data_IF_901772466480
#
_entry.id   IF_901772466480
#
_cell.length_a   1.000
_cell.length_b   1.000
_cell.length_c   1.000
_cell.angle_alpha   90.00
_cell.angle_beta   90.00
_cell.angle_gamma   90.00
#
_symmetry.space_group_name_H-M   'P 1'
#
loop_
_entity.id
_entity.type
_entity.pdbx_description
1 polymer ?
#
# COMPACT_ATOMS: atom_id res chain seq x y z
N UNK A 1 -1.16 -28.32 15.16
CA UNK A 1 -1.88 -28.93 13.91
C UNK A 1 -3.15 -27.76 13.54
N UNK A 2 -2.55 -26.28 13.64
CA UNK A 2 -3.91 -25.64 13.41
C UNK A 2 -3.78 -25.08 11.56
N UNK A 3 -4.94 -25.28 11.05
CA UNK A 3 -4.70 -25.67 9.45
C UNK A 3 -4.72 -23.85 9.06
N UNK A 4 -3.85 -23.74 8.46
CA UNK A 4 -3.55 -22.15 7.96
C UNK A 4 -4.41 -22.07 7.05
N UNK A 5 -5.34 -21.32 7.05
CA UNK A 5 -6.33 -20.82 5.48
C UNK A 5 -5.37 -20.07 5.42
N UNK A 6 -4.94 -20.36 3.95
CA UNK A 6 -4.81 -19.67 2.62
C UNK A 6 -5.58 -18.51 2.02
N UNK A 7 -5.84 -17.19 2.81
CA UNK A 7 -6.69 -16.22 2.47
C UNK A 7 -5.35 -15.61 1.69
N UNK A 8 -5.46 -15.74 0.09
CA UNK A 8 -5.54 -14.94 -0.92
C UNK A 8 -6.02 -13.89 -0.81
N UNK A 9 -6.50 -12.55 0.63
CA UNK A 9 -6.81 -11.88 0.50
C UNK A 9 -6.77 -10.87 -0.62
N UNK A 10 -6.94 -11.32 -2.16
CA UNK A 10 -7.47 -9.83 -3.07
C UNK A 10 -8.42 -9.47 -2.09
N UNK A 11 -7.65 -7.71 -2.05
CA UNK A 11 -8.54 -6.86 -1.76
C UNK A 11 -9.95 -6.58 -2.68
N UNK A 12 -10.80 -7.87 -2.29
CA UNK A 12 -12.14 -7.22 -2.78
C UNK A 12 -12.63 -6.34 -2.17
N UNK A 13 -12.83 -5.28 -2.29
CA UNK A 13 -13.94 -4.29 -1.54
C UNK A 13 -15.13 -4.62 -1.32
N UNK A 14 -15.22 -5.21 -0.35
CA UNK A 14 -16.98 -6.06 0.16
C UNK A 14 -17.40 -4.94 0.99
N UNK A 15 -17.96 -4.00 0.08
CA UNK A 15 -18.65 -2.57 0.83
C UNK A 15 -20.31 -3.40 1.24
N UNK A 16 -19.65 -3.83 2.89
CA UNK A 16 -20.71 -4.52 3.65
C UNK A 16 -21.73 -3.18 4.12
N UNK A 17 -22.78 -3.11 3.45
CA UNK A 17 -23.98 -2.32 3.47
C UNK A 17 -24.54 -3.05 4.63
N UNK A 18 -24.82 -3.05 5.57
CA UNK A 18 -25.28 -2.97 6.63
C UNK A 18 -26.64 -2.19 6.86
N UNK A 19 -27.43 -3.10 5.94
CA UNK A 19 -28.65 -2.96 5.99
C UNK A 19 -29.33 -3.11 6.77
N UNK A 20 -29.26 -2.63 8.18
CA UNK A 20 -30.21 -3.14 9.45
C UNK A 20 -31.98 -3.25 8.88
N UNK A 21 -32.25 -3.76 8.60
CA UNK A 21 -34.17 -4.26 8.56
C UNK A 21 -34.28 -4.02 9.75
N UNK A 22 -35.06 -3.11 9.62
CA UNK A 22 -36.44 -2.84 10.93
C UNK A 22 -37.50 -2.42 9.93
N UNK A 23 -38.44 -3.75 9.73
CA UNK A 23 -39.72 -3.36 9.15
C UNK A 23 -40.56 -2.50 8.88
N UNK A 24 -41.05 -1.96 7.78
CA UNK A 24 -42.15 -0.79 8.00
C UNK A 24 -41.96 -0.01 8.33
N UNK A 25 -42.48 1.13 7.64
CA UNK A 25 -43.10 2.21 6.75
C UNK A 25 -42.69 2.90 5.80
N UNK A 26 -44.12 3.06 5.11
CA UNK A 26 -43.41 3.55 3.68
C UNK A 26 -43.89 4.88 3.86
N UNK A 27 -42.31 5.86 3.73
CA UNK A 27 -42.58 7.51 3.95
C UNK A 27 -41.82 7.91 2.70
N UNK A 28 -42.59 8.76 2.08
CA UNK A 28 -41.15 9.21 0.34
C UNK A 28 -39.92 9.60 0.34
N UNK A 29 -39.60 9.08 -0.57
CA UNK A 29 -37.90 9.21 -0.68
C UNK A 29 -37.38 11.13 -0.47
N UNK A 30 -36.97 11.03 0.55
CA UNK A 30 -35.91 12.27 0.50
C UNK A 30 -34.64 12.10 0.92
N UNK A 31 -33.79 11.73 -0.41
CA UNK A 31 -32.61 12.06 -0.83
C UNK A 31 -31.63 13.31 -0.55
N UNK A 32 -31.74 12.46 0.93
CA UNK A 32 -31.00 12.86 1.96
C UNK A 32 -29.42 13.26 1.73
N UNK A 33 -28.90 13.85 1.73
CA UNK A 33 -27.48 14.34 1.56
C UNK A 33 -26.86 13.71 2.33
N UNK A 34 -25.70 13.30 2.10
CA UNK A 34 -24.99 11.93 3.36
C UNK A 34 -24.44 12.76 4.00
N UNK A 35 -25.10 13.19 5.35
CA UNK A 35 -24.39 13.55 6.65
C UNK A 35 -22.69 13.63 6.37
N UNK A 36 -21.80 14.83 5.96
CA UNK A 36 -20.44 14.50 6.23
C UNK A 36 -20.38 14.28 7.26
N UNK A 37 -19.84 12.77 8.33
CA UNK A 37 -19.22 12.41 9.44
C UNK A 37 -17.92 13.61 9.44
N UNK A 38 -18.37 14.45 10.81
CA UNK A 38 -17.52 15.32 11.05
C UNK A 38 -16.11 15.21 11.89
N UNK A 39 -16.05 13.15 12.16
CA UNK A 39 -14.88 12.88 12.98
C UNK A 39 -13.79 12.82 11.66
N UNK A 40 -13.99 12.95 10.72
CA UNK A 40 -12.97 13.27 9.60
C UNK A 40 -12.03 14.81 9.94
N UNK A 41 -13.02 15.77 10.24
CA UNK A 41 -12.23 16.42 10.59
C UNK A 41 -11.99 17.17 12.00
N UNK A 42 -11.60 16.05 12.61
CA UNK A 42 -11.50 15.79 14.34
C UNK A 42 -10.29 16.97 14.56
N UNK A 43 -9.96 18.18 15.02
CA UNK A 43 -9.00 19.13 15.45
C UNK A 43 -8.28 18.28 16.59
N UNK A 44 -6.66 18.73 16.36
CA UNK A 44 -6.10 18.73 17.86
C UNK A 44 -6.28 19.87 18.66
N UNK A 45 -5.98 19.55 19.59
CA UNK A 45 -6.52 20.49 20.97
C UNK A 45 -6.20 20.27 22.36
N UNK A 46 -6.04 21.13 23.21
CA UNK A 46 -5.58 20.95 24.36
C UNK A 46 -5.92 19.84 25.35
N UNK A 47 -7.36 19.29 25.05
CA UNK A 47 -7.97 18.76 25.73
C UNK A 47 -7.95 17.26 25.32
N UNK A 48 -7.51 17.09 24.05
CA UNK A 48 -7.17 15.45 23.36
C UNK A 48 -5.81 14.92 23.77
N UNK A 49 -4.91 16.73 23.42
CA UNK A 49 -3.59 16.51 22.84
C UNK A 49 -2.55 15.30 23.65
N UNK A 50 -2.85 14.67 25.21
CA UNK A 50 -2.40 13.29 25.71
C UNK A 50 -2.81 12.45 25.19
N UNK A 51 -3.86 12.25 24.53
CA UNK A 51 -4.56 11.27 23.93
C UNK A 51 -3.94 10.48 22.59
N UNK A 52 -3.97 11.90 21.70
CA UNK A 52 -3.52 12.13 20.89
C UNK A 52 -1.95 11.51 20.44
N UNK A 53 -0.84 12.53 21.37
CA UNK A 53 0.48 11.84 20.97
C UNK A 53 0.59 10.36 22.03
N UNK A 54 -0.01 10.02 22.31
CA UNK A 54 -0.24 8.37 23.16
C UNK A 54 -0.67 7.37 21.73
N UNK A 55 -1.72 7.87 20.99
CA UNK A 55 -2.03 6.99 20.31
C UNK A 55 -1.11 7.11 19.11
N UNK A 56 -0.92 8.65 18.00
CA UNK A 56 0.57 8.40 17.45
C UNK A 56 1.82 7.43 18.09
N UNK A 57 2.38 7.58 19.13
CA UNK A 57 3.27 7.10 19.66
C UNK A 57 3.06 5.28 19.53
N UNK A 58 1.87 4.87 19.55
CA UNK A 58 1.47 3.24 20.00
C UNK A 58 0.92 2.82 18.36
N UNK A 59 0.89 3.71 17.48
CA UNK A 59 0.28 3.36 15.85
C UNK A 59 1.89 3.33 15.42
N UNK A 60 2.71 4.14 15.64
CA UNK A 60 4.31 4.10 14.74
C UNK A 60 5.17 3.00 15.84
N UNK A 61 5.10 3.08 16.62
CA UNK A 61 5.77 1.57 17.68
C UNK A 61 4.92 0.18 17.13
N UNK A 62 3.89 0.08 16.59
CA UNK A 62 3.41 -1.17 15.37
C UNK A 62 3.82 -1.13 14.11
N UNK A 63 3.85 0.20 13.44
CA UNK A 63 4.18 -0.07 12.15
C UNK A 63 5.73 -0.11 12.48
N UNK A 64 6.70 0.45 13.08
CA UNK A 64 7.93 -0.03 13.47
C UNK A 64 8.49 -1.38 13.37
N UNK A 65 7.64 -2.22 14.32
CA UNK A 65 7.69 -3.32 14.73
C UNK A 65 7.20 -4.74 13.59
N UNK A 66 6.37 -4.30 13.34
CA UNK A 66 5.85 -4.71 11.55
C UNK A 66 6.69 -4.97 10.57
N UNK A 67 7.22 -3.13 10.35
CA UNK A 67 8.16 -3.31 9.54
C UNK A 67 9.82 -4.53 9.87
N UNK A 68 9.93 -4.00 10.91
CA UNK A 68 11.08 -4.17 11.61
C UNK A 68 11.23 -6.64 11.63
N UNK A 69 9.82 -7.02 11.82
CA UNK A 69 9.00 -8.16 11.63
C UNK A 69 9.70 -8.49 9.59
N UNK A 70 8.71 -7.91 8.89
CA UNK A 70 9.03 -7.93 8.00
C UNK A 70 10.29 -8.09 7.05
N UNK A 71 11.28 -7.59 7.18
CA UNK A 71 12.92 -7.12 7.22
C UNK A 71 13.34 -8.70 7.73
N UNK A 72 13.25 -8.99 9.14
CA UNK A 72 13.60 -10.22 9.72
C UNK A 72 13.41 -11.87 9.05
N UNK A 73 12.07 -11.77 8.75
CA UNK A 73 11.60 -12.51 7.71
C UNK A 73 11.70 -12.65 6.34
N UNK A 74 12.19 -11.72 6.01
CA UNK A 74 12.98 -11.90 4.24
C UNK A 74 14.16 -12.35 4.60
N UNK A 75 15.21 -11.51 5.53
CA UNK A 75 16.74 -11.46 5.54
C UNK A 75 17.44 -12.27 6.59
N UNK A 76 16.62 -12.71 7.63
CA UNK A 76 17.15 -13.35 8.94
C UNK A 76 16.77 -15.60 9.09
N UNK A 77 15.41 -15.10 9.54
CA UNK A 77 14.45 -16.18 9.52
C UNK A 77 13.08 -16.12 9.42
N UNK A 78 12.74 -17.38 8.42
CA UNK A 78 11.26 -17.01 8.60
C UNK A 78 10.69 -18.15 9.52
N UNK A 79 9.72 -18.57 10.03
CA UNK A 79 8.74 -19.09 10.73
C UNK A 79 10.06 -20.68 11.57
N UNK A 80 11.28 -20.02 12.19
CA UNK A 80 12.39 -20.31 12.74
C UNK A 80 13.43 -21.04 11.40
N UNK A 81 13.39 -21.14 10.97
CA UNK A 81 13.58 -21.67 9.52
C UNK A 81 15.00 -21.22 8.42
N UNK A 82 14.99 -21.04 7.64
CA UNK A 82 15.94 -20.28 6.55
C UNK A 82 14.92 -18.71 6.30
N UNK A 83 15.64 -18.24 5.90
CA UNK A 83 15.15 -16.75 5.37
C UNK A 83 14.30 -16.28 4.34
N UNK A 84 13.67 -15.86 4.19
CA UNK A 84 12.26 -16.07 3.12
C UNK A 84 13.11 -15.95 1.49
N UNK A 85 14.26 -14.64 2.05
CA UNK A 85 14.93 -14.56 0.59
C UNK A 85 15.71 -15.82 0.41
N UNK A 86 16.25 -16.84 1.05
CA UNK A 86 17.08 -17.87 1.05
C UNK A 86 16.09 -18.98 0.25
N UNK A 87 14.51 -18.77 1.03
CA UNK A 87 13.76 -19.99 0.36
C UNK A 87 13.36 -19.59 -1.13
N UNK A 88 13.07 -18.24 -1.34
CA UNK A 88 12.62 -17.41 -2.61
C UNK A 88 13.34 -18.28 -3.76
N UNK A 89 14.76 -17.96 -3.42
CA UNK A 89 15.93 -17.78 -4.42
C UNK A 89 16.44 -19.24 -4.50
N UNK A 90 16.08 -20.31 -4.06
CA UNK A 90 16.46 -21.74 -3.28
C UNK A 90 15.32 -22.57 -4.55
N UNK A 91 13.81 -21.78 -4.77
CA UNK A 91 12.93 -22.26 -5.75
C UNK A 91 12.71 -23.52 -5.64
N UNK A 92 12.68 -24.30 -4.84
CA UNK A 92 12.74 -26.05 -4.43
C UNK A 92 11.45 -26.52 -3.61
N UNK A 93 10.43 -25.63 -3.18
CA UNK A 93 9.42 -25.71 -2.35
C UNK A 93 8.47 -26.09 -2.69
N UNK A 94 7.16 -26.66 -2.14
CA UNK A 94 5.90 -26.63 -3.18
C UNK A 94 5.04 -25.35 -3.89
N UNK A 95 5.44 -24.11 -3.23
CA UNK A 95 4.95 -22.85 -3.61
C UNK A 95 5.91 -22.46 -4.96
N UNK A 96 7.08 -22.22 -4.73
CA UNK A 96 8.19 -22.27 -5.69
C UNK A 96 9.08 -23.31 -6.03
N UNK A 97 8.62 -24.24 -7.14
CA UNK A 97 9.17 -25.17 -7.53
C UNK A 97 10.07 -25.04 -8.27
N UNK A 98 10.02 -24.05 -9.04
CA UNK A 98 11.12 -23.80 -10.56
C UNK A 98 11.53 -21.95 -10.36
N UNK A 99 12.58 -21.87 -11.29
CA UNK A 99 12.81 -20.32 -11.63
C UNK A 99 11.72 -19.83 -12.08
N UNK A 100 10.87 -20.50 -13.28
CA UNK A 100 10.14 -19.88 -14.00
C UNK A 100 8.65 -19.46 -12.96
N UNK A 101 8.43 -19.88 -11.65
CA UNK A 101 7.46 -19.63 -10.77
C UNK A 101 7.61 -18.93 -10.08
N UNK A 102 9.15 -18.00 -9.69
CA UNK A 102 9.53 -17.16 -9.17
C UNK A 102 9.25 -15.88 -10.02
N UNK A 103 9.32 -15.77 -10.92
CA UNK A 103 9.38 -14.79 -12.18
C UNK A 103 8.24 -14.81 -12.71
N UNK A 104 6.75 -15.87 -12.40
CA UNK A 104 5.55 -15.27 -12.67
C UNK A 104 5.02 -15.26 -11.44
N UNK A 105 5.51 -15.16 -9.99
CA UNK A 105 5.19 -14.74 -8.86
C UNK A 105 5.51 -12.99 -8.80
N UNK A 106 6.91 -13.05 -9.40
CA UNK A 106 7.36 -11.24 -9.58
C UNK A 106 6.29 -10.52 -10.68
N UNK A 107 5.99 -11.38 -11.88
CA UNK A 107 5.13 -10.98 -12.41
C UNK A 107 3.50 -10.70 -11.95
N UNK A 108 3.59 -11.52 -11.49
CA UNK A 108 2.06 -11.49 -10.86
C UNK A 108 1.41 -10.11 -10.23
N UNK A 109 2.59 -9.97 -8.79
CA UNK A 109 2.33 -8.63 -7.99
C UNK A 109 2.93 -7.62 -9.09
N UNK A 110 3.27 -7.39 -10.25
CA UNK A 110 3.66 -6.41 -10.62
C UNK A 110 1.99 -6.39 -11.71
N UNK A 111 1.40 -7.11 -11.85
CA UNK A 111 0.20 -6.64 -12.14
C UNK A 111 -1.20 -6.93 -11.39
N UNK A 112 -1.12 -7.37 -10.24
CA UNK A 112 -1.94 -7.15 -9.09
C UNK A 112 -1.72 -5.38 -8.60
N UNK A 113 -0.61 -4.91 -8.51
CA UNK A 113 -1.08 -3.38 -8.28
C UNK A 113 -0.76 -2.78 -9.06
N UNK A 114 -0.54 -3.20 -10.59
CA UNK A 114 -1.30 -2.12 -11.52
C UNK A 114 -2.79 -2.22 -11.73
N UNK A 115 -3.21 -3.20 -11.85
CA UNK A 115 -4.68 -3.83 -11.48
C UNK A 115 -5.74 -2.47 -10.28
N UNK A 116 -4.59 -3.18 -9.03
CA UNK A 116 -5.15 -2.45 -7.81
C UNK A 116 -5.21 -0.45 -8.08
N UNK A 117 -4.49 -0.55 -8.67
CA UNK A 117 -4.23 1.17 -8.79
C UNK A 117 -4.87 1.87 -9.50
N UNK A 118 -5.34 1.14 -10.61
CA UNK A 118 -6.17 1.81 -11.97
C UNK A 118 -7.95 1.10 -11.49
N UNK A 119 -8.04 0.77 -11.01
CA UNK A 119 -9.42 -0.24 -10.45
C UNK A 119 -9.77 0.06 -9.41
N UNK A 120 -8.92 0.11 -8.13
CA UNK A 120 -9.14 0.86 -6.78
C UNK A 120 -9.16 2.06 -6.54
N UNK A 121 -8.05 2.31 -6.26
CA UNK A 121 -7.09 3.29 -5.93
C UNK A 121 -7.57 4.42 -6.45
N UNK A 122 -7.61 4.53 -8.08
CA UNK A 122 -8.10 5.48 -8.85
C UNK A 122 -9.74 5.08 -9.22
N UNK A 123 -10.13 4.14 -9.56
CA UNK A 123 -11.38 3.57 -10.33
C UNK A 123 -12.49 3.39 -9.06
N UNK A 124 -12.59 3.30 -7.89
CA UNK A 124 -13.63 3.13 -6.98
C UNK A 124 -14.07 4.61 -6.55
N UNK A 125 -13.26 5.68 -6.27
CA UNK A 125 -13.64 6.47 -5.84
C UNK A 125 -14.10 7.31 -7.28
N UNK A 126 -13.60 7.14 -8.42
CA UNK A 126 -14.10 7.89 -9.73
C UNK A 126 -15.27 7.40 -9.89
N UNK A 127 -15.57 6.29 -10.01
CA UNK A 127 -17.02 5.23 -10.03
C UNK A 127 -17.89 6.19 -8.96
N UNK A 128 -17.77 5.79 -7.72
CA UNK A 128 -18.80 6.84 -6.70
C UNK A 128 -18.87 8.15 -7.28
N UNK A 129 -18.02 9.36 -7.80
CA UNK A 129 -18.20 10.26 -7.78
C UNK A 129 -19.04 10.49 -8.98
N UNK A 130 -19.06 9.65 -9.96
CA UNK A 130 -19.86 9.88 -11.68
C UNK A 130 -21.14 9.40 -11.15
N UNK A 131 -21.21 8.16 -10.28
CA UNK A 131 -23.28 7.85 -9.42
C UNK A 131 -23.27 9.02 -8.64
N UNK A 132 -23.10 10.42 -8.36
CA UNK A 132 -23.28 11.11 -7.50
C UNK A 132 -22.67 10.87 -6.19
N UNK A 133 -22.43 9.87 -5.51
CA UNK A 133 -22.06 9.74 -4.50
C UNK A 133 -20.85 10.81 -4.08
N UNK A 134 -20.67 12.01 -4.06
CA UNK A 134 -19.26 12.60 -4.26
C UNK A 134 -18.59 12.94 -2.82
N UNK A 135 -19.48 12.99 -1.94
CA UNK A 135 -18.93 13.14 -0.96
C UNK A 135 -18.51 12.04 -0.25
N UNK A 136 -18.81 10.78 -0.63
CA UNK A 136 -18.04 9.34 -0.20
C UNK A 136 -16.98 9.35 -1.24
N UNK A 137 -16.86 9.22 -2.40
CA UNK A 137 -15.87 9.60 -3.80
C UNK A 137 -14.60 10.31 -2.59
N UNK A 138 -14.82 11.17 -2.21
CA UNK A 138 -14.06 12.41 -2.06
C UNK A 138 -13.41 11.74 -0.22
N UNK A 139 -13.78 11.19 -0.23
CA UNK A 139 -13.25 10.31 1.34
C UNK A 139 -12.88 8.97 1.29
N UNK A 140 -13.47 8.33 0.07
CA UNK A 140 -12.43 7.64 -0.39
C UNK A 140 -11.26 7.09 -1.27
N UNK A 141 -10.54 8.04 -1.43
CA UNK A 141 -9.18 8.28 -1.83
C UNK A 141 -8.40 7.99 -0.46
N UNK A 142 -7.55 6.68 -1.30
CA UNK A 142 -6.41 7.07 -0.07
C UNK A 142 -5.71 7.61 -0.44
N UNK A 143 -4.55 8.31 0.98
CA UNK A 143 -3.45 8.84 1.54
C UNK A 143 -4.19 10.67 1.03
N UNK A 144 -5.37 10.31 1.10
CA UNK A 144 -6.21 12.11 0.80
C UNK A 144 -5.49 12.49 2.26
N UNK A 145 -5.34 12.86 3.17
CA UNK A 145 -4.96 13.40 4.50
C UNK A 145 -4.06 14.10 4.16
N UNK A 146 -2.68 13.74 3.55
CA UNK A 146 -1.53 14.74 3.13
C UNK A 146 -1.79 15.04 1.66
N UNK A 147 -2.18 14.77 1.25
CA UNK A 147 -2.64 15.03 -0.53
C UNK A 147 -1.86 14.14 -1.40
N UNK A 148 -1.23 13.18 -0.92
CA UNK A 148 -0.44 12.35 -1.08
C UNK A 148 -0.65 11.17 -2.22
N UNK A 149 -1.41 10.81 -2.74
CA UNK A 149 -2.19 10.10 -3.54
C UNK A 149 -1.28 9.86 -4.81
N UNK A 150 -1.01 10.93 -5.40
CA UNK A 150 -0.89 10.94 -6.92
C UNK A 150 0.37 10.46 -6.81
N UNK A 151 0.97 10.69 -5.64
CA UNK A 151 2.83 10.09 -6.02
C UNK A 151 2.68 8.94 -4.94
N UNK A 152 2.17 8.64 -4.52
CA UNK A 152 1.74 7.04 -3.67
C UNK A 152 1.49 6.53 -4.78
N UNK A 153 0.49 6.43 -5.48
CA UNK A 153 0.32 5.12 -6.34
C UNK A 153 0.96 5.42 -7.92
N UNK A 154 2.04 6.16 -8.03
CA UNK A 154 3.22 6.32 -8.70
C UNK A 154 4.02 5.68 -8.30
N UNK A 155 4.67 6.00 -6.82
CA UNK A 155 5.09 5.32 -6.10
C UNK A 155 5.15 3.39 -6.45
N UNK A 156 3.65 3.22 -6.18
CA UNK A 156 3.33 1.87 -6.78
C UNK A 156 4.11 1.09 -8.10
N UNK A 157 4.04 2.07 -9.17
CA UNK A 157 4.45 2.16 -10.50
C UNK A 157 5.87 2.06 -10.67
N UNK A 158 6.80 2.88 -9.69
CA UNK A 158 8.04 2.72 -9.54
C UNK A 158 8.46 0.99 -9.15
N UNK A 159 7.52 0.54 -8.00
CA UNK A 159 7.70 -1.10 -7.43
C UNK A 159 7.74 -1.88 -8.95
N UNK A 160 6.79 -2.02 -9.58
CA UNK A 160 6.77 -2.30 -11.36
C UNK A 160 8.50 -1.95 -11.77
N UNK A 161 8.36 -0.64 -11.97
CA UNK A 161 9.82 -0.99 -12.85
C UNK A 161 10.52 -1.00 -11.71
N UNK A 162 11.10 -1.12 -10.57
CA UNK A 162 12.05 -1.43 -10.07
C UNK A 162 12.09 -3.53 -10.01
N UNK A 163 11.15 -3.99 -9.75
CA UNK A 163 10.97 -5.82 -10.23
C UNK A 163 11.73 -5.81 -11.41
N UNK A 164 11.36 -4.90 -12.84
CA UNK A 164 11.55 -5.27 -13.53
C UNK A 164 12.93 -4.83 -13.85
N UNK A 165 13.18 -3.90 -13.43
CA UNK A 165 15.01 -3.52 -13.92
C UNK A 165 15.83 -4.24 -13.16
N UNK A 166 15.27 -5.19 -12.06
CA UNK A 166 16.42 -5.56 -10.87
C UNK A 166 17.28 -4.21 -10.28
N UNK A 167 16.56 -3.23 -10.25
CA UNK A 167 17.42 -1.86 -9.31
C UNK A 167 16.39 -1.14 -8.57
N UNK A 168 17.15 0.01 -7.89
CA UNK A 168 15.75 1.06 -7.04
C UNK A 168 16.28 2.01 -7.50
N UNK A 169 17.29 2.25 -8.44
CA UNK A 169 17.88 3.32 -8.91
C UNK A 169 17.77 3.72 -10.64
N UNK A 170 16.72 3.04 -11.41
CA UNK A 170 16.15 3.13 -12.43
C UNK A 170 17.53 2.66 -13.50
N UNK A 171 18.45 2.38 -13.18
CA UNK A 171 18.76 1.52 -14.13
C UNK A 171 18.73 0.11 -14.60
N UNK A 172 18.96 -0.25 -15.54
CA UNK A 172 18.60 -1.73 -16.01
C UNK A 172 20.10 -2.94 -15.48
N UNK A 173 19.53 -3.13 -14.27
CA UNK A 173 20.76 -4.39 -14.13
C UNK A 173 20.96 -5.64 -15.51
N UNK A 174 22.09 -6.28 -15.29
CA UNK A 174 22.46 -6.95 -16.56
C UNK A 174 21.46 -8.42 -15.98
N UNK A 175 21.17 -8.81 -15.21
CA UNK A 175 20.17 -10.03 -14.48
C UNK A 175 19.03 -9.36 -13.91
N UNK A 176 18.29 -9.18 -15.41
CA UNK A 176 16.87 -8.52 -14.96
C UNK A 176 15.82 -9.12 -15.90
N UNK A 177 14.45 -8.75 -15.99
CA UNK A 177 13.72 -9.36 -17.13
C UNK A 177 13.47 -8.36 -17.66
N UNK A 178 13.98 -7.46 -18.07
CA UNK A 178 13.93 -5.99 -18.55
C UNK A 178 15.44 -6.80 -19.64
N UNK A 179 16.64 -6.85 -18.85
CA UNK A 179 17.54 -7.52 -19.80
C UNK A 179 17.49 -8.83 -20.44
N UNK A 180 16.65 -9.58 -19.93
CA UNK A 180 16.66 -10.96 -20.96
C UNK A 180 15.55 -10.70 -21.87
N UNK A 181 14.20 -9.95 -21.83
CA UNK A 181 13.61 -9.94 -22.91
C UNK A 181 14.42 -8.81 -24.02
N UNK A 182 14.98 -7.78 -23.31
CA UNK A 182 15.18 -7.15 -24.38
C UNK A 182 16.39 -7.70 -25.63
N UNK A 183 17.05 -8.56 -25.32
CA UNK A 183 18.17 -10.01 -25.98
C UNK A 183 17.55 -10.86 -26.24
N UNK A 184 16.12 -10.82 -26.57
CA UNK A 184 15.14 -12.07 -27.43
C UNK A 184 14.36 -11.64 -28.46
N UNK A 185 13.62 -10.50 -27.39
CA UNK A 185 12.78 -9.57 -28.23
C UNK A 185 12.57 -8.42 -27.39
N UNK A 186 13.38 -7.35 -28.39
CA UNK A 186 14.13 -5.46 -27.83
C UNK A 186 12.63 -4.72 -27.94
N UNK A 187 11.51 -5.72 -28.97
CA UNK A 187 10.52 -4.75 -29.40
C UNK A 187 9.15 -4.72 -27.62
N UNK A 188 8.97 -6.48 -27.44
CA UNK A 188 8.25 -6.34 -25.96
C UNK A 188 9.08 -5.51 -25.14
N UNK A 189 10.36 -5.68 -24.78
CA UNK A 189 10.91 -5.12 -23.65
C UNK A 189 10.77 -3.31 -23.77
N UNK A 190 10.89 -2.73 -24.75
CA UNK A 190 10.37 -1.36 -25.02
C UNK A 190 9.09 -1.03 -24.70
N UNK A 191 8.19 -1.83 -25.36
CA UNK A 191 6.98 -1.96 -24.89
C UNK A 191 6.36 -1.61 -23.98
N UNK A 192 6.88 -2.56 -22.50
CA UNK A 192 7.06 -2.99 -21.05
C UNK A 192 7.38 -1.53 -20.30
N UNK A 193 9.27 -1.05 -21.09
CA UNK A 193 9.12 -0.01 -20.31
C UNK A 193 8.52 1.64 -20.81
N UNK A 194 7.51 1.27 -21.97
CA UNK A 194 6.86 2.23 -22.45
C UNK A 194 5.95 2.71 -21.50
N UNK A 195 4.76 1.17 -20.97
CA UNK A 195 3.61 1.34 -20.40
C UNK A 195 4.00 1.50 -19.15
N UNK A 196 4.96 1.11 -18.01
CA UNK A 196 6.28 1.75 -16.74
C UNK A 196 5.67 3.23 -16.98
N UNK A 197 6.38 3.92 -17.92
CA UNK A 197 6.50 5.08 -18.05
C UNK A 197 5.04 5.85 -18.11
N UNK A 198 4.40 5.60 -18.82
CA UNK A 198 3.25 5.91 -19.64
C UNK A 198 2.18 6.00 -18.41
N UNK A 199 1.72 4.89 -17.33
CA UNK A 199 1.25 4.39 -16.44
C UNK A 199 1.48 5.83 -15.00
N UNK A 200 2.52 5.96 -14.77
CA UNK A 200 3.33 6.93 -13.78
C UNK A 200 3.32 8.09 -14.21
N UNK A 201 3.59 8.99 -15.50
CA UNK A 201 3.04 9.94 -16.16
C UNK A 201 1.68 10.48 -15.72
N UNK A 202 1.04 9.33 -16.53
CA UNK A 202 -0.29 9.81 -16.05
C UNK A 202 -1.01 9.95 -15.27
N UNK A 203 -0.95 9.33 -14.37
CA UNK A 203 -1.25 9.25 -12.33
C UNK A 203 -1.00 10.65 -12.07
N UNK A 204 0.98 11.03 -12.68
CA UNK A 204 1.44 12.66 -12.20
C UNK A 204 0.54 13.66 -12.92
N UNK A 205 -0.17 13.42 -14.50
CA UNK A 205 -0.62 14.25 -15.03
C UNK A 205 -2.14 14.99 -14.15
N UNK A 206 -2.86 14.07 -13.34
CA UNK A 206 -3.91 14.55 -12.40
C UNK A 206 -3.47 15.58 -11.79
N UNK A 207 -4.43 16.65 -11.80
CA UNK A 207 -4.38 18.02 -10.87
C UNK A 207 -3.95 17.69 -9.64
N UNK A 208 -3.42 18.31 -8.56
CA UNK A 208 -2.98 17.82 -7.38
C UNK A 208 -3.75 19.05 -7.02
N UNK A 209 -4.94 18.39 -5.72
CA UNK A 209 -4.37 17.15 -5.61
C UNK A 209 -5.68 15.92 -5.94
N UNK A 210 -5.11 14.80 -6.07
CA UNK A 210 -6.72 14.09 -6.74
C UNK A 210 -7.71 13.68 -5.88
N UNK A 211 -8.09 13.85 -4.48
CA UNK A 211 -8.90 14.10 -4.19
C UNK A 211 -9.85 15.14 -4.77
N UNK A 212 -9.58 16.34 -5.17
CA UNK A 212 -10.68 17.40 -5.84
C UNK A 212 -10.31 17.42 -7.24
N UNK A 213 -9.55 16.84 -7.93
CA UNK A 213 -9.66 16.23 -9.21
C UNK A 213 -10.30 14.67 -9.34
N UNK A 214 -11.15 14.26 -8.70
CA UNK A 214 -11.28 12.74 -9.19
C UNK A 214 -12.39 12.26 -10.55
N UNK A 215 -12.94 13.61 -10.85
CA UNK A 215 -13.85 13.28 -12.52
C UNK A 215 -12.93 13.84 -13.17
N UNK A 216 -11.95 14.22 -13.06
CA UNK A 216 -11.03 15.12 -14.30
C UNK A 216 -10.70 13.63 -15.64
N UNK A 217 -10.32 14.32 -16.53
CA UNK A 217 -10.17 13.42 -17.80
C UNK A 217 -8.70 12.86 -17.64
N UNK A 218 -7.81 13.48 -16.67
CA UNK A 218 -6.35 12.87 -16.50
C UNK A 218 -6.56 11.62 -15.53
N UNK A 219 -7.80 11.58 -14.75
CA UNK A 219 -8.07 10.61 -14.31
C UNK A 219 -8.20 8.94 -14.87
N UNK A 220 -9.00 9.33 -15.53
CA UNK A 220 -9.74 8.37 -16.76
C UNK A 220 -8.40 8.04 -17.37
N UNK A 221 -7.40 9.26 -17.83
CA UNK A 221 -6.56 8.59 -18.61
C UNK A 221 -5.18 7.63 -18.14
N UNK A 222 -5.36 7.87 -16.85
CA UNK A 222 -4.49 7.84 -15.75
C UNK A 222 -5.10 5.76 -15.66
N UNK A 223 -6.56 5.94 -15.31
CA UNK A 223 -6.68 4.49 -15.24
C UNK A 223 -6.75 3.63 -16.44
N UNK A 224 -6.59 4.29 -17.61
CA UNK A 224 -6.54 3.58 -19.07
C UNK A 224 -5.45 3.12 -19.20
N UNK A 225 -4.14 4.18 -18.48
CA UNK A 225 -2.65 3.55 -18.69
C UNK A 225 -2.09 2.68 -17.49
N UNK A 226 -2.64 2.77 -16.44
CA UNK A 226 -2.80 1.30 -15.80
C UNK A 226 -3.56 -0.15 -16.23
N UNK A 227 -4.54 0.51 -16.89
CA UNK A 227 -4.83 -1.06 -17.52
C UNK A 227 -3.97 -1.74 -18.64
N UNK A 228 -3.60 -1.08 -19.55
CA UNK A 228 -2.63 -1.18 -20.45
C UNK A 228 -1.36 -1.97 -19.74
N UNK A 229 -0.63 -1.23 -18.25
CA UNK A 229 0.07 -1.64 -18.18
C UNK A 229 0.38 -2.73 -17.87
N UNK A 230 -0.94 -2.77 -17.25
CA UNK A 230 -1.30 -4.87 -16.63
C UNK A 230 -1.92 -5.68 -17.86
N UNK A 231 -2.25 -5.15 -18.59
CA UNK A 231 -2.59 -6.00 -19.88
C UNK A 231 -1.06 -6.44 -20.69
N UNK A 232 -0.17 -5.36 -20.93
CA UNK A 232 1.50 -5.40 -20.57
C UNK A 232 2.06 -6.40 -20.33
N UNK A 233 2.29 -6.31 -18.83
CA UNK A 233 2.46 -7.50 -18.20
C UNK A 233 2.18 -8.83 -18.04
N UNK A 234 0.81 -8.81 -18.51
CA UNK A 234 0.15 -10.22 -18.68
C UNK A 234 0.84 -10.79 -20.40
N UNK A 235 1.17 -10.07 -21.11
CA UNK A 235 1.96 -10.45 -22.56
C UNK A 235 3.14 -10.45 -22.49
N UNK A 236 3.94 -9.76 -21.28
CA UNK A 236 5.17 -10.56 -21.05
C UNK A 236 5.30 -11.65 -20.30
N UNK A 237 4.42 -12.07 -19.27
CA UNK A 237 4.77 -13.50 -18.32
C UNK A 237 4.07 -14.30 -19.76
N UNK A 238 3.12 -14.23 -20.55
CA UNK A 238 2.71 -15.28 -21.54
C UNK A 238 4.26 -15.42 -22.21
N UNK A 239 4.56 -14.16 -22.88
CA UNK A 239 5.67 -14.88 -23.43
C UNK A 239 7.10 -15.10 -22.47
N UNK A 240 6.97 -15.27 -21.56
CA UNK A 240 8.25 -15.48 -20.98
C UNK A 240 7.79 -17.45 -20.87
N UNK A 241 6.51 -17.75 -20.41
CA UNK A 241 5.93 -19.09 -20.27
C UNK A 241 6.37 -19.80 -21.66
N UNK A 242 5.95 -19.25 -22.64
CA UNK A 242 6.30 -19.67 -23.73
C UNK A 242 7.54 -20.00 -24.72
N UNK A 243 8.62 -19.16 -24.30
CA UNK A 243 9.76 -19.28 -24.74
C UNK A 243 10.85 -19.20 -24.28
N UNK A 244 10.50 -18.90 -22.83
CA UNK A 244 11.96 -18.50 -22.19
C UNK A 244 12.18 -19.52 -20.42
N UNK A 245 10.55 -20.01 -20.45
CA UNK A 245 10.92 -21.45 -19.19
C UNK A 245 11.77 -21.79 -18.70
N UNK A 246 12.25 -22.89 -19.43
CA UNK A 246 14.15 -23.84 -18.89
C UNK A 246 15.03 -22.39 -19.61
N UNK A 247 15.24 -21.43 -19.23
CA UNK A 247 16.43 -19.77 -19.31
C UNK A 247 17.04 -20.01 -18.29
N UNK A 248 18.28 -20.47 -18.34
CA UNK A 248 19.70 -20.75 -17.18
C UNK A 248 19.10 -18.81 -16.81
N UNK A 249 19.13 -17.79 -17.26
CA UNK A 249 19.22 -16.68 -16.97
C UNK A 249 18.10 -16.35 -15.73
N UNK A 250 17.09 -17.37 -15.45
CA UNK A 250 16.01 -16.80 -14.87
C UNK A 250 16.52 -16.81 -13.65
N UNK A 251 17.07 -17.91 -13.08
CA UNK A 251 18.28 -17.96 -11.39
C UNK A 251 18.40 -16.47 -11.01
N UNK A 252 19.62 -16.15 -12.04
CA UNK A 252 20.37 -14.49 -11.62
C UNK A 252 19.19 -13.65 -11.57
N UNK A 253 18.12 -13.56 -12.42
CA UNK A 253 16.88 -12.47 -11.90
C UNK A 253 16.42 -12.66 -10.57
N UNK A 254 16.42 -13.93 -10.32
CA UNK A 254 16.02 -14.19 -9.19
C UNK A 254 16.55 -13.80 -7.67
N UNK A 255 17.94 -13.94 -8.01
CA UNK A 255 18.83 -13.68 -7.12
C UNK A 255 19.35 -11.83 -7.01
N UNK A 256 19.12 -11.24 -8.26
CA UNK A 256 19.50 -9.88 -8.32
C UNK A 256 17.70 -9.38 -7.87
N UNK A 257 16.94 -9.61 -8.02
CA UNK A 257 15.33 -9.28 -7.64
C UNK A 257 15.57 -9.52 -6.02
N UNK A 258 15.94 -10.60 -5.55
CA UNK A 258 15.79 -10.85 -4.12
C UNK A 258 16.68 -9.78 -3.18
N UNK A 259 18.41 -9.77 -3.63
CA UNK A 259 19.13 -9.31 -2.73
C UNK A 259 19.42 -7.29 -3.31
N UNK A 260 18.92 -7.09 -4.44
CA UNK A 260 18.89 -5.55 -5.08
C UNK A 260 17.64 -4.76 -5.29
N UNK A 261 16.26 -5.23 -5.13
CA UNK A 261 15.44 -5.26 -5.03
C UNK A 261 14.63 -4.96 -3.29
N UNK A 262 13.92 -6.46 -3.44
CA UNK A 262 13.63 -6.65 -2.10
C UNK A 262 14.56 -6.24 -0.97
N UNK A 263 15.29 -6.60 -0.49
CA UNK A 263 16.15 -7.01 0.65
C UNK A 263 16.27 -5.27 1.00
N UNK A 264 16.89 -4.33 0.13
CA UNK A 264 17.55 -3.24 0.50
C UNK A 264 15.80 -2.47 0.93
N UNK A 265 14.95 -2.49 0.41
CA UNK A 265 13.52 -1.79 0.07
C UNK A 265 13.27 -1.77 1.44
N UNK A 266 13.07 -3.71 2.20
CA UNK A 266 12.13 -3.67 3.17
C UNK A 266 13.37 -3.02 4.71
N UNK A 267 14.62 -3.21 3.87
CA UNK A 267 15.52 -2.63 4.95
C UNK A 267 15.29 -1.19 5.18
N UNK A 268 15.32 -0.37 4.54
CA UNK A 268 14.99 1.09 4.26
C UNK A 268 13.51 1.15 5.10
N UNK A 269 12.36 0.52 4.53
CA UNK A 269 11.21 1.02 5.26
C UNK A 269 11.10 0.44 6.68
N UNK A 270 12.46 -0.29 7.90
CA UNK A 270 12.62 -0.87 8.56
C UNK A 270 12.95 0.59 9.41
N UNK A 271 14.03 1.28 8.69
CA UNK A 271 15.00 2.22 9.33
C UNK A 271 14.25 3.23 9.22
N UNK A 272 13.61 3.56 8.24
CA UNK A 272 12.57 5.06 8.02
C UNK A 272 11.63 5.09 9.33
N UNK A 273 10.71 3.95 9.51
CA UNK A 273 9.71 3.26 10.74
C UNK A 273 10.67 3.68 11.59
N UNK A 274 11.67 3.36 11.96
CA UNK A 274 12.21 3.62 13.02
C UNK A 274 12.27 4.85 13.09
N UNK A 275 12.87 5.86 12.36
CA UNK A 275 12.96 7.07 12.32
C UNK A 275 11.76 7.69 12.76
N UNK A 276 10.98 7.13 11.76
CA UNK A 276 8.84 7.88 12.22
C UNK A 276 8.75 7.52 13.89
N UNK A 277 9.07 6.79 13.96
CA UNK A 277 8.78 6.63 15.18
C UNK A 277 9.69 7.84 16.36
N UNK A 278 10.77 7.71 15.95
CA UNK A 278 11.44 8.53 16.90
C UNK A 278 11.02 10.35 17.02
N UNK A 279 10.54 10.25 15.65
CA UNK A 279 9.78 11.43 15.34
C UNK A 279 8.49 11.84 16.07
N UNK A 280 7.80 10.69 16.24
CA UNK A 280 6.33 10.82 17.08
C UNK A 280 6.83 11.03 18.30
N UNK A 281 7.42 9.98 18.95
CA UNK A 281 7.98 10.08 20.17
C UNK A 281 8.52 11.68 20.99
N UNK A 282 9.36 12.46 20.03
CA UNK A 282 9.69 13.40 20.06
C UNK A 282 8.57 14.56 20.36
N UNK A 283 7.89 14.37 19.03
CA UNK A 283 6.51 15.79 19.20
C UNK A 283 5.66 15.14 20.54
N UNK A 284 5.34 13.85 21.07
CA UNK A 284 4.53 13.80 22.24
C UNK A 284 5.01 14.33 23.53
N UNK A 285 6.52 14.12 23.41
CA UNK A 285 7.35 14.82 24.81
C UNK A 285 7.22 16.42 24.71
N UNK A 286 7.19 16.98 23.28
CA UNK A 286 7.22 18.40 23.03
C UNK A 286 6.04 18.59 22.40
N UNK A 287 4.97 18.60 22.18
CA UNK A 287 4.36 19.20 20.86
C UNK A 287 4.57 20.28 20.54
N UNK A 288 4.34 20.66 19.19
CA UNK A 288 4.32 22.40 18.01
C UNK A 288 4.46 22.00 17.22
N UNK A 289 4.13 22.96 16.31
CA UNK A 289 3.92 23.07 14.70
C UNK A 289 4.94 22.44 13.87
N UNK A 290 6.59 22.83 14.57
CA UNK A 290 7.39 22.35 13.96
C UNK A 290 7.59 20.76 14.16
N UNK A 291 6.90 19.97 15.12
CA UNK A 291 7.23 18.80 15.80
C UNK A 291 6.14 17.89 15.02
N UNK A 292 5.26 18.39 14.52
CA UNK A 292 4.10 18.12 13.49
C UNK A 292 4.82 18.06 11.83
N UNK A 293 5.33 18.81 11.76
CA UNK A 293 6.01 18.85 10.33
C UNK A 293 7.03 17.73 10.28
N UNK A 294 7.69 17.71 11.01
CA UNK A 294 9.03 16.79 11.41
C UNK A 294 8.36 15.37 11.50
N UNK A 295 7.23 15.05 12.02
CA UNK A 295 6.99 13.71 11.76
C UNK A 295 6.13 13.68 10.78
N UNK A 296 5.35 14.41 10.02
CA UNK A 296 4.85 14.59 8.99
C UNK A 296 5.86 14.36 7.83
N UNK A 297 7.07 14.77 7.93
CA UNK A 297 7.99 14.64 6.91
C UNK A 297 8.78 13.18 7.14
N UNK A 298 9.28 12.38 7.88
CA UNK A 298 9.00 11.20 8.61
C UNK A 298 8.00 10.31 8.00
N UNK A 299 7.04 10.57 7.86
CA UNK A 299 5.88 9.83 7.33
C UNK A 299 6.08 9.85 5.85
N UNK A 300 6.20 10.85 5.47
CA UNK A 300 6.42 10.89 3.78
C UNK A 300 7.71 10.05 3.34
N UNK A 301 8.88 9.87 4.26
CA UNK A 301 9.95 9.30 4.22
C UNK A 301 9.87 7.84 3.95
N UNK A 302 9.12 7.63 5.23
CA UNK A 302 8.56 5.92 5.72
C UNK A 302 7.34 5.52 4.87
N UNK A 303 6.69 6.00 3.80
CA UNK A 303 6.02 5.89 3.34
C UNK A 303 6.38 5.36 1.88
N UNK A 304 7.70 5.69 1.22
CA UNK A 304 8.48 5.79 0.12
C UNK A 304 8.60 4.55 -0.39
N UNK A 305 9.46 3.67 0.32
CA UNK A 305 9.95 2.23 0.51
C UNK A 305 8.75 1.49 0.41
N UNK A 306 7.67 1.82 1.33
CA UNK A 306 6.31 0.65 1.62
C UNK A 306 6.01 0.76 0.30
N UNK A 307 5.31 2.25 -0.92
CA UNK A 307 4.62 2.57 -1.58
C UNK A 307 5.73 1.26 -3.02
N UNK A 308 6.78 2.08 -2.96
CA UNK A 308 7.58 1.27 -3.65
C UNK A 308 8.08 -0.72 -3.59
N UNK A 309 7.09 -1.02 -2.37
CA UNK A 309 7.58 -2.76 -2.53
C UNK A 309 5.61 -3.19 -2.74
N UNK A 310 4.86 -2.36 -3.21
CA UNK A 310 3.66 -2.89 -3.47
C UNK A 310 3.90 -3.85 -4.71
N UNK A 311 4.77 -4.05 -5.39
CA UNK A 311 4.71 -5.11 -6.80
C UNK A 311 5.42 -6.39 -6.18
N UNK A 312 5.49 -6.47 -4.69
CA UNK A 312 6.24 -7.70 -4.12
C UNK A 312 5.42 -8.08 -2.61
N UNK A 313 3.85 -7.41 -2.62
CA UNK A 313 2.85 -7.99 -2.04
C UNK A 313 2.49 -9.83 -1.32
N UNK A 314 4.08 -10.33 -1.43
CA UNK A 314 3.33 -11.43 -1.61
C UNK A 314 4.83 -12.51 -0.26
N UNK A 315 4.60 -13.58 0.16
CA UNK A 315 5.25 -14.29 0.93
C UNK A 315 4.94 -13.60 2.89
N UNK A 316 6.27 -13.04 3.23
CA UNK A 316 5.65 -12.81 5.45
C UNK A 316 4.85 -11.69 4.95
N UNK A 317 4.76 -10.82 4.00
CA UNK A 317 4.16 -9.54 3.88
C UNK A 317 2.41 -9.82 3.95
N UNK A 318 2.31 -10.81 3.39
CA UNK A 318 0.63 -11.35 2.83
C UNK A 318 0.03 -12.45 4.22
N UNK A 319 1.32 -13.33 3.94
CA UNK A 319 1.12 -14.61 4.92
C UNK A 319 0.68 -14.64 6.42
N UNK A 320 1.46 -13.22 7.12
CA UNK A 320 1.33 -12.90 8.25
C UNK A 320 0.05 -12.23 8.26
N UNK A 321 -0.93 -11.45 7.29
CA UNK A 321 -1.35 -10.57 7.51
C UNK A 321 -1.06 -9.18 8.46
N UNK A 322 0.83 -8.70 7.92
CA UNK A 322 1.66 -7.44 7.96
C UNK A 322 0.55 -6.33 6.85
N UNK A 323 0.49 -6.57 5.68
CA UNK A 323 -0.12 -5.82 5.01
C UNK A 323 -1.37 -5.17 5.76
N UNK A 324 -2.28 -5.42 6.08
CA UNK A 324 -3.32 -4.72 6.19
C UNK A 324 -3.45 -4.08 7.46
N UNK A 325 -2.30 -4.93 8.62
CA UNK A 325 -1.44 -4.65 9.68
C UNK A 325 -0.82 -2.61 9.59
N UNK A 326 -0.20 -2.77 8.38
CA UNK A 326 0.69 -1.50 7.99
C UNK A 326 -0.06 -1.02 7.75
N UNK A 327 -0.90 -1.04 6.28
CA UNK A 327 -1.60 -0.34 5.50
C UNK A 327 -3.11 -0.07 5.17
N UNK A 328 -3.83 -0.24 6.02
CA UNK A 328 -5.46 -0.95 5.60
C UNK A 328 -6.00 0.69 5.71
N UNK A 329 -7.19 0.76 4.31
CA UNK A 329 -7.95 1.70 3.90
C UNK A 329 -9.17 1.00 3.12
N UNK A 330 -10.26 1.23 3.75
CA UNK A 330 -10.37 2.95 4.41
C UNK A 330 -10.42 2.65 5.72
N UNK A 331 -10.10 3.53 6.59
CA UNK A 331 -9.97 3.20 8.30
C UNK A 331 -11.48 3.31 8.78
N UNK A 332 -11.44 3.15 9.85
CA UNK A 332 -12.61 3.08 11.13
C UNK A 332 -12.97 4.28 11.63
N UNK A 333 -12.80 5.73 11.41
CA UNK A 333 -12.66 7.04 11.64
C UNK A 333 -13.75 7.53 12.93
N UNK A 334 -14.47 6.74 13.00
CA UNK A 334 -15.40 7.04 14.27
C UNK A 334 -14.88 6.08 15.08
N UNK A 335 -13.95 4.68 14.94
CA UNK A 335 -13.43 3.79 16.24
C UNK A 335 -12.49 4.35 16.35
N UNK A 336 -11.45 5.15 15.22
CA UNK A 336 -10.43 6.23 15.90
C UNK A 336 -10.71 7.66 16.89
N UNK A 337 -12.02 8.44 16.52
CA UNK A 337 -12.20 9.05 17.39
C UNK A 337 -12.68 8.80 19.23
N UNK A 338 -13.11 7.66 18.98
CA UNK A 338 -13.81 6.93 20.43
C UNK A 338 -12.52 6.55 21.25
N UNK A 339 -11.46 6.13 20.39
CA UNK A 339 -9.94 5.43 20.86
C UNK A 339 -9.34 6.92 21.44
N UNK A 340 -9.36 8.00 20.33
CA UNK A 340 -9.16 9.27 21.54
C UNK A 340 -9.73 9.85 22.36
N UNK A 341 -10.61 9.05 22.26
CA UNK A 341 -11.44 9.88 23.59
C UNK A 341 -11.58 9.07 24.83
N UNK A 342 -11.18 7.60 24.73
CA UNK A 342 -11.45 6.78 25.84
C UNK A 342 -10.06 6.30 26.24
N UNK A 343 -9.01 6.44 25.40
CA UNK A 343 -7.68 6.02 25.37
C UNK A 343 -7.27 4.13 25.33
N UNK A 344 -8.47 4.06 24.74
CA UNK A 344 -8.32 2.47 24.58
C UNK A 344 -6.67 1.80 23.82
N UNK A 345 -5.98 2.17 24.07
CA UNK A 345 -5.34 1.37 22.93
C UNK A 345 -4.47 0.24 22.86
N UNK A 346 -5.66 -1.21 23.51
CA UNK A 346 -5.82 -2.09 23.18
C UNK A 346 -6.85 -2.57 22.15
N UNK A 347 -7.63 -1.70 21.64
CA UNK A 347 -8.40 -1.98 20.24
C UNK A 347 -7.24 -2.02 19.13
N UNK A 348 -5.53 -2.00 19.53
CA UNK A 348 -5.34 -1.51 18.29
C UNK A 348 -4.33 -3.18 17.88
N UNK A 349 -4.68 -4.04 18.95
CA UNK A 349 -4.20 -5.03 18.79
C UNK A 349 -5.35 -6.14 18.64
N UNK A 350 -4.81 -7.72 18.57
CA UNK A 350 -5.93 -8.28 17.92
C UNK A 350 -4.90 -10.21 18.91
N UNK A 351 -5.90 -10.90 19.05
CA UNK A 351 -5.80 -12.22 19.26
C UNK A 351 -6.15 -13.53 18.56
N UNK A 352 -7.47 -12.96 18.08
CA UNK A 352 -8.36 -13.67 17.47
C UNK A 352 -8.68 -13.23 15.91
N UNK A 353 -7.99 -13.87 15.65
CA UNK A 353 -8.39 -13.35 13.17
C UNK A 353 -9.72 -12.64 13.37
N UNK A 354 -11.01 -12.89 14.12
CA UNK A 354 -12.68 -12.04 13.66
C UNK A 354 -12.53 -11.05 14.64
N UNK A 355 -11.03 -10.24 14.97
CA UNK A 355 -11.40 -8.88 15.76
C UNK A 355 -10.18 -8.20 14.58
N UNK A 356 -9.20 -9.19 13.87
CA UNK A 356 -8.18 -8.42 13.14
C UNK A 356 -8.50 -7.16 12.13
N UNK A 357 -9.45 -7.37 11.16
CA UNK A 357 -10.34 -6.14 10.26
C UNK A 357 -10.56 -5.01 11.30
N UNK A 358 -10.75 -5.05 12.19
CA UNK A 358 -11.47 -3.78 13.50
C UNK A 358 -10.26 -3.50 13.81
N UNK A 359 -9.05 -4.22 14.43
CA UNK A 359 -8.29 -3.39 14.65
C UNK A 359 -6.80 -2.93 13.52
N UNK A 360 -6.84 -3.41 12.36
CA UNK A 360 -6.36 -3.02 11.16
C UNK A 360 -7.01 -1.89 10.82
N UNK A 361 -8.37 -1.97 10.85
CA UNK A 361 -8.80 -0.76 10.72
C UNK A 361 -8.09 0.77 11.38
N UNK A 362 -7.45 1.07 12.52
CA UNK A 362 -7.76 1.51 13.14
C UNK A 362 -5.59 2.10 13.56
N UNK A 363 -4.74 1.02 12.85
CA UNK A 363 -3.46 1.16 13.38
C UNK A 363 -3.31 1.47 11.79
N UNK A 364 -1.90 0.91 11.24
CA UNK A 364 -0.91 1.54 10.16
C UNK A 364 -0.56 2.85 9.53
N UNK A 365 -0.09 3.06 8.55
CA UNK A 365 0.40 4.28 8.20
C UNK A 365 -0.70 5.50 8.03
N UNK A 366 -2.07 4.80 7.84
CA UNK A 366 -3.05 5.99 6.90
C UNK A 366 -3.45 6.16 8.54
N UNK A 367 -3.76 5.47 9.31
CA UNK A 367 -3.89 6.08 11.03
C UNK A 367 -3.37 7.54 11.52
N UNK A 368 -1.91 7.02 11.25
CA UNK A 368 -1.11 8.23 11.72
C UNK A 368 -1.27 9.57 10.83
N UNK A 369 -1.41 9.03 9.54
CA UNK A 369 -1.62 10.14 8.45
C UNK A 369 -3.14 11.09 8.76
N UNK A 370 -4.05 10.27 9.42
CA UNK A 370 -5.18 11.03 9.98
C UNK A 370 -4.56 11.97 10.85
N UNK A 371 -3.71 11.13 11.98
CA UNK A 371 -3.11 11.84 13.63
C UNK A 371 -2.13 12.82 12.94
N UNK A 372 -1.57 12.74 11.70
CA UNK A 372 -0.45 13.82 11.57
C UNK A 372 -0.65 15.05 10.24
N UNK A 373 -1.91 15.17 9.79
CA UNK A 373 -2.38 15.74 8.64
C UNK A 373 -4.16 16.13 8.47
N UNK A 374 -4.05 17.32 7.98
CA UNK A 374 -5.11 17.49 8.05
C UNK A 374 -5.24 18.46 6.17
N UNK A 375 -6.09 17.83 5.61
CA UNK A 375 -6.69 18.78 4.20
C UNK A 375 -5.23 19.34 3.40
N UNK A 376 -4.25 17.79 3.16
CA UNK A 376 -3.06 18.14 3.04
C UNK A 376 -1.92 19.10 3.23
N UNK A 377 -2.08 19.58 4.88
CA UNK A 377 -1.07 20.41 5.01
C UNK A 377 -0.48 19.30 6.67
N UNK A 378 0.84 19.29 7.68
CA UNK A 378 0.51 19.18 8.84
C UNK A 378 -0.45 19.81 9.68
N UNK A 379 -0.33 19.35 10.96
CA UNK A 379 -1.76 19.74 11.37
C UNK A 379 -0.88 20.85 12.55
N UNK A 380 -2.05 21.39 12.92
CA UNK A 380 -1.31 22.63 14.15
C UNK A 380 -1.98 22.75 15.62
N UNK A 381 -1.06 22.79 16.00
CA UNK A 381 -1.37 23.31 17.19
C UNK A 381 -1.77 24.82 17.95
N UNK A 382 -2.78 25.34 18.27
CA UNK A 382 -3.45 26.77 18.37
C UNK A 382 -3.27 27.36 19.57
#
# INVERSE_FOLDING_TARGET
>A
MKKKLFLAMSLAMGLFVATSCSDDDNDGGNGGNPTINSNYDLAYSAENATAWGNYMVRVAELLRDDAATLYADWNSSYNGGASYASIFKSHNNDTYGSALSCIEEIIDGCVTIADEVGDNKLGDPYDLYMQGNTTEALYAVESWYSWHSRDDYTNNIWSIRNAYFGSLDSTVNANSISALVASVNTSLDEQMKTAILNAAAAIQAIPQPLRNNINSNETLEAMEACADLSAALSTLKKYIQDNLSDNAALEGIIDTYVDDVILPTYQSLKEKNSDLYDAVVAFRSNPSNAAFETACHAWIEAREPWEKSEAFLFGPVDVEGLDPNMDSWPLDVDAIVQILTTGNFGALDWDDDSEAEAAQSVRGFHTLEFLLFQNGAPRTIE
#
